data_IF_340458867128
#
_entry.id   IF_340458867128
#
_cell.length_a   1.000
_cell.length_b   1.000
_cell.length_c   1.000
_cell.angle_alpha   90.00
_cell.angle_beta   90.00
_cell.angle_gamma   90.00
#
_symmetry.space_group_name_H-M   'P 1'
#
loop_
_entity.id
_entity.type
_entity.pdbx_description
1 polymer ?
#
# COMPACT_ATOMS: atom_id res chain seq x y z
N UNK A 1 -16.43 -3.55 41.64
CA UNK A 1 -15.71 -4.51 42.00
C UNK A 1 -16.16 -5.36 40.45
N UNK A 2 -15.70 -5.02 39.52
CA UNK A 2 -16.43 -5.83 38.20
C UNK A 2 -14.61 -5.92 37.63
N UNK A 3 -14.92 -7.76 37.32
CA UNK A 3 -13.24 -8.38 36.41
C UNK A 3 -13.71 -8.18 35.38
N UNK A 4 -13.01 -7.82 34.11
CA UNK A 4 -13.11 -8.17 33.06
C UNK A 4 -11.90 -9.06 32.41
N UNK A 5 -12.63 -9.45 31.86
CA UNK A 5 -13.09 -10.98 30.91
C UNK A 5 -11.63 -10.60 29.89
N UNK A 6 -10.71 -10.80 29.94
CA UNK A 6 -9.89 -10.86 28.66
C UNK A 6 -9.83 -12.41 27.86
N UNK A 7 -10.49 -12.14 26.90
CA UNK A 7 -10.79 -13.96 26.00
C UNK A 7 -9.23 -13.67 25.46
N UNK A 8 -7.95 -14.55 25.24
CA UNK A 8 -6.89 -15.38 25.14
C UNK A 8 -7.17 -15.66 24.09
N UNK A 9 -6.85 -15.51 22.37
CA UNK A 9 -7.22 -15.66 21.72
C UNK A 9 -5.76 -16.86 21.28
N UNK A 10 -5.80 -18.06 21.47
CA UNK A 10 -4.74 -18.59 21.17
C UNK A 10 -4.42 -19.31 19.66
N UNK A 11 -3.03 -18.17 19.41
CA UNK A 11 -2.75 -18.59 17.97
C UNK A 11 -1.89 -20.27 17.97
N UNK A 12 -2.64 -20.72 17.12
CA UNK A 12 -1.77 -22.25 16.97
C UNK A 12 -1.19 -22.13 15.52
N UNK A 13 0.56 -21.88 16.71
CA UNK A 13 1.89 -21.91 15.32
C UNK A 13 1.81 -23.61 15.21
N UNK A 14 1.58 -24.06 13.84
CA UNK A 14 1.71 -25.27 13.37
C UNK A 14 2.90 -25.06 13.14
N UNK A 15 4.12 -25.90 14.07
CA UNK A 15 5.36 -26.57 13.67
C UNK A 15 4.93 -27.73 13.26
N UNK A 16 5.78 -27.73 12.23
CA UNK A 16 5.97 -29.24 11.08
C UNK A 16 6.30 -30.75 11.48
N UNK A 17 5.31 -31.24 11.79
CA UNK A 17 5.17 -32.73 12.15
C UNK A 17 5.29 -33.40 10.49
N UNK A 18 5.88 -34.39 10.83
CA UNK A 18 6.19 -35.26 9.01
C UNK A 18 4.77 -35.40 8.24
N UNK A 19 5.13 -35.12 6.69
CA UNK A 19 4.74 -35.83 5.92
C UNK A 19 4.24 -37.18 5.58
N UNK A 20 2.96 -37.36 5.66
CA UNK A 20 2.44 -38.59 5.35
C UNK A 20 2.32 -38.18 3.62
N UNK A 21 3.49 -39.01 3.50
CA UNK A 21 3.34 -38.83 2.09
C UNK A 21 2.21 -39.94 1.15
N UNK A 22 1.27 -39.98 0.85
CA UNK A 22 -0.09 -40.52 0.04
C UNK A 22 -0.78 -39.61 -0.21
N UNK A 23 -1.57 -39.25 -1.49
CA UNK A 23 -2.75 -38.75 -1.97
C UNK A 23 -2.44 -36.88 -2.01
N UNK A 24 -1.74 -36.30 -2.56
CA UNK A 24 -2.05 -35.18 -2.94
C UNK A 24 -1.25 -34.58 -4.50
N UNK A 25 -0.73 -35.47 -5.45
CA UNK A 25 -0.29 -35.19 -6.47
C UNK A 25 -1.68 -34.42 -7.60
N UNK A 26 -2.85 -35.16 -7.37
CA UNK A 26 -3.55 -34.65 -8.24
C UNK A 26 -4.44 -33.26 -8.28
N UNK A 27 -4.04 -32.51 -7.18
CA UNK A 27 -5.00 -31.21 -7.35
C UNK A 27 -4.14 -30.01 -7.48
N UNK A 28 -2.45 -30.06 -7.34
CA UNK A 28 -1.42 -28.93 -7.79
C UNK A 28 -1.87 -28.82 -9.34
N UNK A 29 -2.02 -29.57 -9.87
CA UNK A 29 -1.75 -29.77 -11.57
C UNK A 29 -3.23 -28.74 -12.54
N UNK A 30 -4.25 -28.58 -11.46
CA UNK A 30 -5.41 -27.66 -11.75
C UNK A 30 -5.50 -26.32 -11.80
N UNK A 31 -4.31 -25.91 -10.82
CA UNK A 31 -4.60 -24.52 -10.38
C UNK A 31 -3.49 -23.77 -10.24
N UNK A 32 -3.02 -24.31 -11.28
CA UNK A 32 -1.59 -23.07 -12.42
C UNK A 32 -2.11 -22.45 -13.11
N UNK A 33 -3.14 -22.95 -14.12
CA UNK A 33 -3.66 -22.66 -15.33
C UNK A 33 -4.00 -20.97 -15.28
N UNK A 34 -4.80 -20.70 -14.01
CA UNK A 34 -4.62 -19.45 -13.88
C UNK A 34 -4.15 -18.11 -13.75
N UNK A 35 -2.89 -18.49 -13.76
CA UNK A 35 -1.71 -17.50 -13.80
C UNK A 35 -0.77 -18.01 -14.53
N UNK A 36 -0.72 -18.53 -15.29
CA UNK A 36 0.23 -19.02 -16.18
C UNK A 36 0.64 -17.88 -16.92
N UNK A 37 -0.24 -16.81 -17.95
CA UNK A 37 -0.19 -16.15 -18.67
C UNK A 37 0.94 -14.89 -18.09
N UNK A 38 0.44 -14.70 -16.57
CA UNK A 38 1.22 -13.48 -15.89
C UNK A 38 2.70 -14.06 -15.61
N UNK A 39 2.81 -15.32 -15.60
CA UNK A 39 4.02 -16.27 -15.49
C UNK A 39 5.12 -16.58 -16.51
N UNK A 40 4.62 -16.76 -17.46
CA UNK A 40 5.46 -16.51 -18.89
C UNK A 40 5.89 -15.36 -19.33
N UNK A 41 4.98 -14.38 -18.96
CA UNK A 41 5.52 -12.86 -19.04
C UNK A 41 6.81 -12.21 -17.84
N UNK A 42 6.30 -12.45 -16.98
CA UNK A 42 6.81 -11.83 -15.37
C UNK A 42 8.43 -12.69 -15.27
N UNK A 43 8.24 -14.52 -15.50
CA UNK A 43 9.40 -15.11 -15.70
C UNK A 43 10.99 -14.70 -15.49
N UNK A 44 11.21 -13.82 -16.35
CA UNK A 44 12.56 -13.07 -16.16
C UNK A 44 12.42 -12.00 -15.32
N UNK A 45 11.81 -11.49 -14.43
CA UNK A 45 11.57 -10.29 -13.37
C UNK A 45 12.30 -11.86 -12.20
N UNK A 46 11.25 -12.66 -12.27
CA UNK A 46 11.65 -13.80 -11.07
C UNK A 46 12.51 -14.13 -10.97
N UNK A 47 13.38 -14.70 -12.09
CA UNK A 47 14.73 -15.64 -12.16
C UNK A 47 15.98 -14.30 -11.72
N UNK A 48 16.01 -12.96 -11.87
CA UNK A 48 16.88 -11.88 -12.08
C UNK A 48 16.89 -11.46 -10.12
N UNK A 49 18.19 -11.75 -10.10
CA UNK A 49 18.37 -11.20 -8.34
C UNK A 49 18.52 -9.64 -8.27
N UNK A 50 17.54 -9.45 -7.23
CA UNK A 50 17.28 -8.50 -6.51
C UNK A 50 18.17 -7.74 -6.20
N UNK A 51 18.16 -6.32 -5.97
CA UNK A 51 19.61 -5.64 -5.74
C UNK A 51 19.33 -4.75 -4.83
N UNK A 52 20.11 -4.57 -4.09
CA UNK A 52 19.98 -3.60 -2.55
C UNK A 52 20.00 -2.55 -2.61
N UNK A 53 18.69 -1.43 -2.19
CA UNK A 53 18.06 -0.10 -2.22
C UNK A 53 17.32 -0.43 -3.48
N UNK A 54 17.30 -1.23 -4.28
CA UNK A 54 16.31 -1.08 -5.59
C UNK A 54 14.47 -0.84 -5.00
N UNK A 55 13.81 -0.31 -5.79
CA UNK A 55 12.29 -0.13 -5.41
C UNK A 55 11.46 -1.49 -6.63
N UNK A 56 10.99 -2.10 -5.84
CA UNK A 56 9.80 -2.79 -6.29
C UNK A 56 8.82 -2.99 -5.94
N UNK A 57 7.37 -3.40 -7.31
CA UNK A 57 6.30 -3.68 -6.96
C UNK A 57 5.74 -5.03 -6.22
N UNK A 58 5.34 -5.16 -5.47
CA UNK A 58 5.19 -6.74 -4.72
C UNK A 58 4.75 -6.90 -3.28
N UNK A 59 4.40 -8.13 -2.83
CA UNK A 59 4.01 -8.14 -1.71
C UNK A 59 5.08 -8.84 -0.99
N UNK A 60 4.82 -8.49 0.62
CA UNK A 60 5.15 -8.19 1.82
C UNK A 60 5.10 -9.07 3.01
N UNK A 61 5.59 -9.71 3.73
CA UNK A 61 5.53 -11.01 5.04
C UNK A 61 6.34 -9.99 6.10
N UNK A 62 4.95 -9.67 7.32
CA UNK A 62 5.41 -9.18 8.82
C UNK A 62 6.16 -10.68 9.87
N UNK A 63 7.48 -10.59 9.69
CA UNK A 63 8.02 -11.85 10.51
C UNK A 63 8.20 -11.43 11.99
N UNK A 64 7.26 -11.44 12.50
CA UNK A 64 7.13 -11.12 14.10
C UNK A 64 8.17 -11.11 15.59
N UNK A 65 8.87 -12.44 15.45
CA UNK A 65 10.03 -12.71 15.73
C UNK A 65 10.93 -12.03 15.61
N UNK A 66 11.12 -11.57 14.46
CA UNK A 66 12.36 -11.14 14.02
C UNK A 66 12.48 -8.97 14.26
N UNK A 67 10.48 -8.78 14.12
CA UNK A 67 10.40 -7.42 14.01
C UNK A 67 10.90 -7.05 12.74
N UNK A 68 11.04 -7.69 11.29
CA UNK A 68 11.08 -7.21 10.03
C UNK A 68 10.27 -7.57 9.09
N UNK A 69 10.19 -6.57 8.05
CA UNK A 69 9.06 -6.95 6.83
C UNK A 69 10.21 -7.36 5.92
N UNK A 70 9.54 -9.18 5.26
CA UNK A 70 10.39 -9.68 4.20
C UNK A 70 9.84 -9.58 3.03
N UNK A 71 10.04 -9.37 1.95
CA UNK A 71 9.75 -9.34 0.28
C UNK A 71 9.36 -10.47 0.16
N UNK A 72 8.51 -11.28 -0.57
CA UNK A 72 7.53 -12.55 -0.53
C UNK A 72 7.47 -12.72 -2.08
N UNK A 73 7.09 -11.68 -2.51
CA UNK A 73 7.09 -12.10 -3.81
C UNK A 73 6.96 -10.43 -5.12
N UNK A 74 7.55 -10.14 -5.92
CA UNK A 74 7.27 -9.43 -6.82
C UNK A 74 7.48 -9.08 -8.31
N UNK A 75 6.96 -7.80 -8.51
CA UNK A 75 6.11 -8.24 -10.55
C UNK A 75 7.26 -7.00 -11.17
N UNK A 76 7.43 -7.27 -12.28
CA UNK A 76 7.65 -6.39 -13.21
C UNK A 76 6.40 -4.77 -13.61
N UNK A 77 7.19 -4.20 -13.51
CA UNK A 77 6.51 -2.83 -13.98
C UNK A 77 5.47 -3.32 -15.02
N UNK A 78 5.29 -3.18 -16.29
CA UNK A 78 5.27 -3.82 -17.57
C UNK A 78 4.07 -4.64 -16.84
N UNK A 79 4.17 -6.32 -16.59
CA UNK A 79 2.96 -6.78 -16.29
C UNK A 79 2.39 -6.56 -15.00
N UNK A 80 2.46 -5.87 -14.01
CA UNK A 80 2.09 -4.90 -13.36
C UNK A 80 0.58 -3.83 -14.14
N UNK A 81 1.30 -2.79 -14.97
CA UNK A 81 0.06 -2.22 -15.84
C UNK A 81 -0.77 -3.06 -16.64
N UNK A 82 -0.58 -4.48 -17.01
CA UNK A 82 -1.32 -4.82 -17.99
C UNK A 82 -2.23 -5.61 -17.32
N UNK A 83 -2.23 -6.19 -16.08
CA UNK A 83 -3.35 -7.05 -15.43
C UNK A 83 -3.95 -6.07 -14.68
N UNK A 84 -5.21 -6.41 -14.34
CA UNK A 84 -6.18 -6.23 -13.15
C UNK A 84 -5.19 -6.62 -11.62
N UNK A 85 -5.69 -5.52 -10.91
CA UNK A 85 -4.69 -5.21 -9.67
C UNK A 85 -5.16 -6.93 -8.79
N UNK A 86 -6.25 -7.44 -8.81
CA UNK A 86 -7.28 -8.51 -8.12
C UNK A 86 -6.09 -10.29 -8.80
N UNK A 87 -5.92 -10.23 -9.88
CA UNK A 87 -5.20 -11.36 -10.83
C UNK A 87 -3.91 -10.89 -10.41
N UNK A 88 -2.99 -9.29 -10.43
CA UNK A 88 -1.46 -9.73 -9.42
C UNK A 88 -1.72 -10.39 -8.45
N UNK A 89 -2.75 -9.73 -7.52
CA UNK A 89 -2.16 -9.93 -6.03
C UNK A 89 -2.13 -11.94 -5.91
N UNK A 90 -3.52 -12.04 -6.91
CA UNK A 90 -3.89 -13.94 -6.78
C UNK A 90 -2.48 -14.29 -7.17
N UNK A 91 -1.35 -13.74 -7.75
CA UNK A 91 -0.27 -14.49 -8.78
C UNK A 91 0.38 -14.18 -7.71
N UNK A 92 0.62 -13.35 -7.77
CA UNK A 92 2.01 -12.99 -6.27
C UNK A 92 1.71 -13.31 -4.95
N UNK A 93 0.53 -13.86 -4.55
CA UNK A 93 -0.12 -14.93 -2.93
C UNK A 93 -0.01 -16.51 -4.08
N UNK A 94 -0.20 -16.87 -4.45
CA UNK A 94 -0.04 -18.39 -5.10
C UNK A 94 1.60 -18.61 -5.14
N UNK A 95 2.43 -17.90 -6.01
CA UNK A 95 3.57 -17.71 -6.36
C UNK A 95 4.56 -17.29 -4.83
N UNK A 96 3.95 -17.25 -4.07
CA UNK A 96 4.26 -16.63 -2.85
C UNK A 96 5.35 -17.82 -1.57
N UNK A 97 6.19 -18.10 -1.18
CA UNK A 97 6.95 -18.78 -0.64
C UNK A 97 6.39 -18.45 0.95
N UNK A 98 5.89 -17.41 0.93
CA UNK A 98 5.14 -16.99 2.81
C UNK A 98 3.86 -16.96 2.32
N UNK A 99 3.22 -17.57 3.49
CA UNK A 99 1.83 -17.04 3.29
C UNK A 99 1.39 -15.79 4.14
N UNK A 100 0.95 -15.14 3.16
CA UNK A 100 0.31 -13.63 3.86
C UNK A 100 -0.91 -13.36 4.47
N UNK A 101 -1.51 -13.08 5.87
CA UNK A 101 -2.98 -13.21 5.87
C UNK A 101 -3.44 -12.31 5.79
N UNK A 102 -3.19 -11.12 4.73
CA UNK A 102 -3.46 -9.95 4.38
C UNK A 102 -3.20 -9.51 3.11
N UNK A 103 -2.96 -10.36 1.66
CA UNK A 103 -2.56 -9.87 0.68
C UNK A 103 -2.28 -8.78 0.33
N UNK A 104 -1.33 -7.35 0.25
CA UNK A 104 -1.43 -6.49 -0.71
C UNK A 104 -0.45 -6.06 -1.65
N UNK A 105 -0.40 -5.51 -2.50
CA UNK A 105 0.76 -5.34 -3.12
C UNK A 105 0.64 -3.79 -2.85
N UNK A 106 2.73 -3.66 -2.55
CA UNK A 106 2.86 -2.38 -2.23
C UNK A 106 4.25 -2.25 -3.23
N UNK A 107 4.68 -0.72 -3.21
CA UNK A 107 5.92 0.10 -3.69
C UNK A 107 6.52 -0.48 -2.61
N UNK A 108 7.99 -1.40 -2.42
CA UNK A 108 8.65 -1.31 -1.47
C UNK A 108 10.10 -0.72 -1.83
N UNK A 109 10.56 -1.05 -1.09
CA UNK A 109 12.84 -0.73 -0.98
C UNK A 109 12.96 -1.52 -0.39
N UNK A 110 13.75 -2.53 -1.01
CA UNK A 110 14.23 -3.74 -0.59
C UNK A 110 16.10 -3.09 0.22
N UNK A 111 15.72 -4.11 1.41
CA UNK A 111 16.91 -3.51 2.32
C UNK A 111 17.63 -5.34 2.59
N UNK A 112 19.01 -5.38 1.52
CA UNK A 112 19.34 -6.71 2.16
C UNK A 112 19.89 -6.65 3.04
N UNK A 113 19.90 -7.34 4.25
CA UNK A 113 20.65 -7.34 5.85
C UNK A 113 21.96 -7.93 5.57
N UNK A 114 22.76 -7.77 6.95
CA UNK A 114 23.94 -8.86 6.82
C UNK A 114 24.10 -10.24 7.11
N UNK A 115 22.49 -10.71 6.90
CA UNK A 115 22.21 -12.08 7.28
C UNK A 115 21.93 -12.58 5.91
N UNK A 116 22.18 -11.91 4.78
CA UNK A 116 21.36 -12.13 3.21
C UNK A 116 19.57 -12.09 3.47
N UNK A 117 19.20 -11.43 3.99
CA UNK A 117 17.67 -11.79 4.24
C UNK A 117 17.11 -10.69 3.50
N UNK A 118 16.17 -10.03 2.78
CA UNK A 118 15.26 -9.58 1.96
C UNK A 118 14.43 -8.18 2.83
N UNK A 119 14.88 -7.83 3.54
CA UNK A 119 13.97 -7.20 4.49
C UNK A 119 13.32 -5.58 3.59
N UNK A 120 12.39 -5.44 3.55
CA UNK A 120 12.04 -4.23 3.07
C UNK A 120 11.17 -3.15 3.94
N UNK A 121 11.01 -2.13 3.01
CA UNK A 121 10.41 -0.58 3.46
C UNK A 121 9.38 -0.07 2.52
N UNK A 122 7.77 -0.42 2.93
CA UNK A 122 6.93 -0.01 2.33
C UNK A 122 6.47 1.26 2.52
N UNK A 123 6.97 1.64 0.79
CA UNK A 123 6.86 2.99 0.82
C UNK A 123 5.56 3.68 0.24
N UNK A 124 4.56 2.44 -0.16
CA UNK A 124 2.74 3.13 -0.43
C UNK A 124 2.49 3.69 0.69
N UNK A 125 2.96 3.34 1.61
CA UNK A 125 1.95 4.17 2.87
C UNK A 125 2.37 5.32 2.76
N UNK A 126 3.27 5.79 2.73
CA UNK A 126 4.03 7.18 2.49
C UNK A 126 3.47 8.24 1.30
N UNK A 127 3.27 7.62 0.39
CA UNK A 127 2.76 7.72 -0.47
C UNK A 127 1.40 8.29 -0.84
N UNK A 128 0.52 7.41 -0.27
CA UNK A 128 -1.19 7.50 0.28
C UNK A 128 -1.42 8.67 0.80
N UNK A 129 -0.72 9.13 2.11
CA UNK A 129 -0.72 9.99 3.32
C UNK A 129 -0.50 10.93 2.34
N UNK A 130 0.58 11.19 1.13
CA UNK A 130 1.04 12.67 0.28
C UNK A 130 -0.60 12.75 -0.31
N UNK A 131 -0.90 11.52 -1.05
CA UNK A 131 -1.87 11.38 -2.28
C UNK A 131 -3.46 12.49 -1.28
N UNK A 132 -3.59 11.64 -0.30
CA UNK A 132 -4.30 11.92 0.90
C UNK A 132 -4.84 13.26 0.89
N UNK A 133 -3.32 13.90 1.12
CA UNK A 133 -3.53 15.43 1.81
C UNK A 133 -3.93 16.39 0.13
N UNK A 134 -3.24 15.48 -0.69
CA UNK A 134 -3.53 16.35 -2.34
C UNK A 134 -4.79 16.37 -1.96
N UNK A 135 -5.29 15.52 -2.31
CA UNK A 135 -6.67 15.01 -2.73
C UNK A 135 -7.64 16.03 -2.01
N UNK A 136 -7.76 15.90 -0.74
CA UNK A 136 -8.27 16.89 0.77
C UNK A 136 -8.15 18.33 0.37
N UNK A 137 -6.86 18.90 -0.09
CA UNK A 137 -6.55 19.99 -0.83
C UNK A 137 -6.79 20.68 -1.72
N UNK A 138 -7.02 20.10 -2.86
CA UNK A 138 -7.59 20.01 -4.49
C UNK A 138 -9.30 20.05 -4.11
N UNK A 139 -9.97 19.39 -3.28
CA UNK A 139 -11.52 19.23 -3.28
C UNK A 139 -12.03 20.73 -2.26
N UNK A 140 -10.86 21.60 -1.56
CA UNK A 140 -10.99 22.29 -1.09
C UNK A 140 -10.90 23.94 -1.59
N UNK A 141 -9.74 23.86 -2.42
CA UNK A 141 -9.76 24.74 -3.45
C UNK A 141 -10.80 24.39 -4.57
N UNK A 142 -11.20 23.20 -5.11
CA UNK A 142 -12.48 23.42 -5.85
C UNK A 142 -13.65 23.91 -5.27
N UNK A 143 -14.33 23.79 -3.89
CA UNK A 143 -14.99 24.64 -3.28
C UNK A 143 -14.75 26.20 -2.96
N UNK A 144 -13.69 26.06 -3.29
CA UNK A 144 -13.21 28.00 -3.04
C UNK A 144 -13.94 28.55 -4.21
N UNK A 145 -13.03 27.83 -5.50
CA UNK A 145 -13.47 28.43 -7.03
C UNK A 145 -15.03 28.62 -7.34
N UNK A 146 -15.31 27.48 -6.89
CA UNK A 146 -17.01 27.34 -7.24
C UNK A 146 -17.39 28.79 -6.39
N UNK A 147 -17.37 28.67 -5.21
CA UNK A 147 -18.13 29.72 -4.47
C UNK A 147 -17.95 31.00 -4.78
N UNK A 148 -16.35 30.99 -4.97
CA UNK A 148 -15.31 32.68 -5.83
C UNK A 148 -16.48 32.81 -7.11
N UNK A 149 -17.02 31.59 -7.96
CA UNK A 149 -17.43 32.11 -9.21
C UNK A 149 -18.99 32.69 -9.29
N UNK A 150 -19.83 32.43 -7.70
CA UNK A 150 -20.61 33.26 -7.25
C UNK A 150 -20.97 34.75 -8.08
N UNK A 151 -21.82 34.65 -8.25
CA UNK A 151 -22.42 36.43 -8.65
C UNK A 151 -21.81 37.47 -7.50
N UNK A 152 -22.74 36.90 -6.32
CA UNK A 152 -22.51 37.31 -4.93
C UNK A 152 -21.50 38.18 -4.67
N UNK A 153 -20.12 36.69 -4.38
CA UNK A 153 -18.73 36.65 -4.29
C UNK A 153 -17.98 37.73 -5.53
N UNK A 154 -18.51 37.91 -6.99
CA UNK A 154 -18.11 38.23 -7.77
C UNK A 154 -18.13 40.00 -7.45
N UNK A 155 -19.70 40.57 -7.21
CA UNK A 155 -19.89 42.02 -6.70
C UNK A 155 -19.36 41.91 -5.46
N UNK A 156 -19.45 41.29 -4.00
CA UNK A 156 -18.42 41.59 -3.24
C UNK A 156 -16.81 42.26 -3.65
N UNK A 157 -16.14 41.04 -4.81
CA UNK A 157 -14.62 41.62 -4.85
C UNK A 157 -15.15 42.68 -5.44
N UNK A 158 -15.54 42.99 -7.10
CA UNK A 158 -15.94 44.57 -7.28
C UNK A 158 -16.17 45.69 -6.34
N UNK A 159 -17.00 45.61 -5.53
CA UNK A 159 -17.23 46.82 -4.72
C UNK A 159 -15.45 46.80 -3.13
N UNK A 160 -15.25 46.05 -3.00
CA UNK A 160 -14.29 45.78 -1.89
C UNK A 160 -12.89 45.00 -2.24
N UNK A 161 -12.76 44.85 -3.19
CA UNK A 161 -11.18 44.53 -4.15
C UNK A 161 -10.48 43.16 -3.34
N UNK A 162 -12.04 42.50 -2.60
CA UNK A 162 -11.37 41.53 -1.61
C UNK A 162 -12.70 40.28 -2.03
N UNK A 163 -12.42 39.18 -1.75
CA UNK A 163 -13.31 37.86 -1.49
C UNK A 163 -13.91 38.10 -0.28
N UNK A 164 -15.28 37.56 -0.05
CA UNK A 164 -15.78 37.53 1.46
C UNK A 164 -14.87 36.37 2.12
N UNK A 165 -15.06 36.55 3.86
CA UNK A 165 -14.57 35.73 4.76
C UNK A 165 -14.50 34.63 4.08
N UNK A 166 -13.57 33.46 4.65
CA UNK A 166 -13.20 31.89 3.92
C UNK A 166 -13.39 31.85 2.94
N UNK A 167 -13.18 32.97 2.14
CA UNK A 167 -12.94 33.01 0.32
C UNK A 167 -11.68 33.87 0.12
N UNK A 168 -11.36 34.69 1.17
CA UNK A 168 -10.18 35.40 0.33
C UNK A 168 -9.02 34.42 0.84
N UNK A 169 -9.06 33.30 0.98
CA UNK A 169 -7.78 32.15 1.19
C UNK A 169 -7.88 31.27 0.05
N UNK A 170 -6.36 30.93 0.02
CA UNK A 170 -6.52 29.90 -1.16
C UNK A 170 -5.67 28.39 -0.32
N UNK A 171 -6.41 27.84 -0.10
CA UNK A 171 -5.47 26.37 0.33
C UNK A 171 -4.20 25.96 -0.41
N UNK A 172 -2.88 26.25 0.62
CA UNK A 172 -1.90 25.40 0.39
C UNK A 172 -1.39 24.16 0.63
N UNK A 173 -0.23 23.54 -0.27
CA UNK A 173 0.53 22.59 0.02
C UNK A 173 1.19 22.61 1.70
N UNK A 174 2.00 24.05 1.94
CA UNK A 174 2.46 24.16 3.02
C UNK A 174 1.74 23.70 4.01
N UNK A 175 2.30 23.21 5.22
CA UNK A 175 1.83 22.94 6.75
C UNK A 175 0.52 22.49 6.70
N UNK A 176 0.45 21.03 5.75
CA UNK A 176 -0.33 20.05 5.84
C UNK A 176 -0.24 18.85 6.12
N UNK A 177 1.22 18.72 5.88
CA UNK A 177 1.91 17.32 6.22
C UNK A 177 1.98 17.43 7.93
N UNK A 178 2.27 18.44 8.20
CA UNK A 178 2.75 18.63 9.57
C UNK A 178 1.77 19.62 10.47
N UNK A 179 0.37 19.24 11.11
CA UNK A 179 -0.51 20.10 11.82
C UNK A 179 0.32 21.02 12.55
N UNK A 180 0.57 22.33 11.37
CA UNK A 180 0.55 23.41 12.30
C UNK A 180 -0.24 23.92 13.62
N UNK A 181 -0.03 23.22 14.72
CA UNK A 181 -0.70 23.76 15.93
C UNK A 181 -1.44 24.90 15.89
N UNK A 182 -2.66 25.28 15.34
CA UNK A 182 -2.85 26.83 15.64
C UNK A 182 -3.12 26.98 16.91
N UNK A 183 -1.81 28.14 17.22
CA UNK A 183 -2.16 28.72 18.19
C UNK A 183 -2.45 29.65 18.34
N UNK A 184 -4.20 29.55 19.13
CA UNK A 184 -5.13 30.71 19.20
C UNK A 184 -4.59 32.16 19.60
N UNK A 185 -4.04 32.79 19.75
CA UNK A 185 -3.90 34.24 19.94
C UNK A 185 -5.00 34.99 19.83
#
# INVERSE_FOLDING_TARGET
MCMSQREQRQHVIITGDEYDTSENDSIDSMVNDDYEDIFDEDQDHLDIDKADGNYYIGMQAYVPYRHIMLITNSISAPTFFKYSGNRICGYLYRYSVIRVSNPSIDIIKLSILPDDSYSVITKTHWLRLVQRTWKRVYQERQKVLINRAKISSQRHFELHGQYPYGLNYMPSLRGMLCPSFIETH
#
